data_IF_790149324592
#
_entry.id   IF_790149324592
#
_cell.length_a   1.000
_cell.length_b   1.000
_cell.length_c   1.000
_cell.angle_alpha   90.00
_cell.angle_beta   90.00
_cell.angle_gamma   90.00
#
_symmetry.space_group_name_H-M   'P 1'
#
loop_
_entity.id
_entity.type
_entity.pdbx_description
1 polymer ?
#
# COMPACT_ATOMS: atom_id res chain seq x y z
N UNK A 1 23.99 31.26 14.63
CA UNK A 1 22.80 30.61 14.46
C UNK A 1 23.26 28.83 14.05
N UNK A 2 23.86 27.59 14.69
CA UNK A 2 23.96 26.39 13.76
C UNK A 2 22.46 25.99 13.26
N UNK A 3 22.53 26.28 12.37
CA UNK A 3 21.76 24.70 11.44
C UNK A 3 22.16 23.86 11.45
N UNK A 4 22.02 22.72 12.52
CA UNK A 4 21.92 21.42 12.74
C UNK A 4 20.84 20.95 11.12
N UNK A 5 21.49 20.23 10.48
CA UNK A 5 20.93 19.65 9.11
C UNK A 5 19.83 18.02 10.07
N UNK A 6 19.09 17.96 9.75
CA UNK A 6 17.65 17.03 10.10
C UNK A 6 18.23 15.69 9.30
N UNK A 7 18.23 14.82 9.31
CA UNK A 7 18.31 13.78 8.75
C UNK A 7 17.33 13.26 7.74
N UNK A 8 17.06 12.66 6.55
CA UNK A 8 15.84 12.22 5.80
C UNK A 8 15.52 11.37 6.08
N UNK A 9 15.00 10.54 7.21
CA UNK A 9 14.55 9.85 8.63
C UNK A 9 13.56 10.53 9.32
N UNK A 10 14.85 11.76 10.06
CA UNK A 10 13.60 12.81 10.98
C UNK A 10 13.20 13.99 10.26
N UNK A 11 13.45 14.08 8.93
CA UNK A 11 12.21 15.18 8.06
C UNK A 11 11.06 14.37 7.76
N UNK A 12 10.53 13.05 7.51
CA UNK A 12 9.84 12.16 7.47
C UNK A 12 9.05 11.63 7.64
N UNK A 13 9.54 11.66 9.79
CA UNK A 13 8.83 11.32 11.20
C UNK A 13 8.48 12.69 10.82
N UNK A 14 9.06 13.88 11.18
CA UNK A 14 8.24 15.49 11.57
C UNK A 14 7.32 15.80 10.17
N UNK A 15 7.57 15.58 8.84
CA UNK A 15 6.75 15.70 7.71
C UNK A 15 5.60 14.53 8.64
N UNK A 16 5.39 13.70 8.30
CA UNK A 16 4.22 12.52 9.43
C UNK A 16 3.49 13.25 10.41
N UNK A 17 4.20 13.66 11.08
CA UNK A 17 3.82 14.49 12.93
C UNK A 17 2.81 15.66 12.27
N UNK A 18 3.77 16.29 11.26
CA UNK A 18 3.04 17.61 10.70
C UNK A 18 1.59 17.80 9.92
N UNK A 19 1.95 16.73 9.49
CA UNK A 19 0.90 16.29 7.99
C UNK A 19 -0.23 15.11 8.47
N UNK A 20 -0.38 14.71 9.73
CA UNK A 20 -0.39 14.24 10.65
C UNK A 20 -1.09 12.23 10.32
N UNK A 21 0.04 12.36 9.40
CA UNK A 21 -0.24 10.78 8.70
C UNK A 21 0.52 10.03 10.12
N UNK A 22 0.19 8.56 9.67
CA UNK A 22 0.89 7.42 10.70
C UNK A 22 2.22 7.51 9.84
N UNK A 23 3.34 7.36 11.15
CA UNK A 23 4.55 6.73 10.55
C UNK A 23 4.88 5.15 9.86
N UNK A 24 5.91 5.38 9.88
CA UNK A 24 5.96 4.00 9.20
C UNK A 24 6.11 2.92 10.71
N UNK A 25 5.82 1.55 10.11
CA UNK A 25 5.75 0.98 11.26
C UNK A 25 6.69 0.17 11.06
N UNK A 26 7.53 -0.56 12.08
CA UNK A 26 8.92 -1.05 11.65
C UNK A 26 8.41 -2.41 12.89
N UNK A 27 8.50 -3.68 12.26
CA UNK A 27 8.12 -4.75 12.44
C UNK A 27 9.27 -5.42 12.59
N UNK A 28 9.29 -6.76 13.80
CA UNK A 28 9.95 -7.70 13.89
C UNK A 28 9.65 -9.25 13.76
N UNK A 29 10.24 -9.96 12.80
CA UNK A 29 9.56 -10.99 12.48
C UNK A 29 9.96 -12.54 13.60
N UNK A 30 8.93 -13.02 13.50
CA UNK A 30 8.89 -14.21 14.67
C UNK A 30 10.24 -15.17 15.09
N UNK A 31 11.21 -14.79 13.97
CA UNK A 31 12.48 -15.75 13.91
C UNK A 31 13.69 -14.94 13.73
N UNK A 32 13.65 -14.08 13.98
CA UNK A 32 14.56 -12.90 13.90
C UNK A 32 14.40 -11.49 14.60
N UNK A 33 15.60 -10.70 14.89
CA UNK A 33 15.64 -9.61 15.34
C UNK A 33 15.73 -8.45 14.41
N UNK A 34 15.77 -8.89 13.23
CA UNK A 34 16.15 -7.99 11.95
C UNK A 34 14.44 -7.53 11.70
N UNK A 35 14.63 -5.97 11.98
CA UNK A 35 13.39 -5.06 11.48
C UNK A 35 13.17 -4.96 10.30
N UNK A 36 11.87 -4.79 10.33
CA UNK A 36 11.27 -4.73 8.39
C UNK A 36 10.33 -3.25 8.85
N UNK A 37 10.60 -2.26 7.98
CA UNK A 37 10.37 -0.92 7.32
C UNK A 37 8.64 -1.33 7.03
N UNK A 38 7.32 -1.07 7.29
CA UNK A 38 6.52 -1.03 6.32
C UNK A 38 6.02 0.55 6.43
N UNK A 39 6.77 0.84 5.26
CA UNK A 39 6.47 2.66 5.21
C UNK A 39 4.68 3.24 5.06
N UNK A 40 4.46 4.17 5.08
CA UNK A 40 3.30 4.15 5.37
C UNK A 40 3.28 5.02 3.44
N UNK A 41 1.85 4.73 2.82
CA UNK A 41 1.74 4.82 1.71
C UNK A 41 1.77 5.76 1.00
N UNK A 42 1.96 7.34 1.80
CA UNK A 42 2.19 8.58 1.47
C UNK A 42 3.94 8.65 1.81
N UNK A 43 4.14 8.30 1.84
CA UNK A 43 6.16 7.80 2.56
C UNK A 43 6.86 7.03 1.37
N UNK A 44 5.94 6.23 0.04
CA UNK A 44 7.16 5.22 -0.43
C UNK A 44 8.27 6.15 -0.98
N UNK A 45 9.19 5.58 -0.92
CA UNK A 45 10.23 5.68 -2.19
C UNK A 45 9.99 5.84 -3.66
N UNK A 46 11.08 6.27 -4.07
CA UNK A 46 10.81 5.82 -5.47
C UNK A 46 11.40 4.58 -6.26
N UNK A 47 11.96 3.86 -5.55
CA UNK A 47 11.84 2.01 -5.96
C UNK A 47 10.61 1.73 -5.23
N UNK A 48 10.12 1.88 -4.15
CA UNK A 48 8.76 1.78 -3.52
C UNK A 48 7.58 1.90 -4.40
N UNK A 49 7.67 2.90 -4.98
CA UNK A 49 6.36 3.46 -5.47
C UNK A 49 6.33 2.76 -7.20
N UNK A 50 7.63 2.73 -7.18
CA UNK A 50 7.81 2.02 -9.01
C UNK A 50 7.27 0.77 -8.95
N UNK A 51 7.56 0.29 -7.86
CA UNK A 51 7.11 -1.20 -7.72
C UNK A 51 5.78 -1.61 -7.22
N UNK A 52 4.89 -0.57 -6.83
CA UNK A 52 4.01 -0.21 -6.03
C UNK A 52 2.68 0.21 -6.99
N UNK A 53 3.22 0.59 -8.11
CA UNK A 53 2.00 1.20 -9.35
C UNK A 53 2.56 0.22 -10.48
N UNK A 54 3.54 -0.64 -10.28
CA UNK A 54 3.70 -2.05 -11.24
C UNK A 54 2.74 -2.78 -10.73
N UNK A 55 2.81 -3.11 -9.31
CA UNK A 55 1.70 -3.96 -8.83
C UNK A 55 -0.15 -3.60 -8.86
N UNK A 56 -0.26 -1.94 -9.10
CA UNK A 56 -1.50 -1.81 -9.47
C UNK A 56 -1.93 -1.94 -10.80
N UNK A 57 -0.81 -1.98 -11.79
CA UNK A 57 -1.07 -2.20 -13.20
C UNK A 57 -1.34 -3.76 -13.55
N UNK A 58 -0.65 -4.28 -12.69
CA UNK A 58 -0.76 -5.74 -12.81
C UNK A 58 -1.83 -6.16 -12.31
N UNK A 59 -2.37 -5.56 -11.29
CA UNK A 59 -3.64 -5.79 -10.39
C UNK A 59 -4.77 -5.70 -11.33
N UNK A 60 -4.90 -4.50 -12.28
CA UNK A 60 -6.15 -4.33 -13.04
C UNK A 60 -6.13 -4.78 -14.12
N UNK A 61 -5.22 -6.06 -14.69
CA UNK A 61 -4.63 -6.71 -15.56
C UNK A 61 -5.25 -8.28 -15.05
N UNK A 62 -5.09 -8.44 -14.12
CA UNK A 62 -6.07 -9.90 -13.41
C UNK A 62 -7.64 -10.22 -14.60
N UNK A 63 -7.23 -11.81 -14.48
CA UNK A 63 -8.65 -12.52 -14.98
C UNK A 63 -9.25 -12.00 -14.03
N UNK A 64 -10.82 -11.29 -14.85
CA UNK A 64 -11.83 -11.07 -14.26
C UNK A 64 -13.25 -11.75 -14.64
N UNK A 65 -14.16 -11.86 -14.21
CA UNK A 65 -15.57 -12.50 -14.46
C UNK A 65 -15.83 -11.72 -15.57
N UNK A 66 -17.14 -12.45 -16.17
CA UNK A 66 -17.66 -10.98 -17.28
C UNK A 66 -18.33 -9.97 -17.19
N UNK A 67 -18.40 -8.90 -17.87
CA UNK A 67 -18.71 -7.95 -17.73
C UNK A 67 -20.21 -8.28 -17.73
N UNK A 68 -20.89 -7.25 -16.87
CA UNK A 68 -22.33 -7.26 -16.82
C UNK A 68 -22.92 -6.37 -18.01
N UNK A 69 -23.39 -6.39 -18.98
CA UNK A 69 -24.17 -5.57 -20.14
C UNK A 69 -25.85 -5.01 -19.72
N UNK A 70 -26.11 -4.20 -20.41
CA UNK A 70 -27.33 -3.99 -20.71
C UNK A 70 -28.25 -4.79 -22.23
N UNK A 71 -29.53 -4.86 -22.10
CA UNK A 71 -30.11 -5.43 -23.00
C UNK A 71 -29.23 -4.94 -24.36
N UNK A 72 -28.95 -3.99 -25.05
CA UNK A 72 -28.34 -3.29 -26.24
C UNK A 72 -26.41 -3.58 -26.15
N UNK A 73 -26.05 -4.25 -24.98
CA UNK A 73 -24.70 -5.02 -25.28
C UNK A 73 -23.77 -3.93 -24.63
N UNK A 74 -24.17 -2.74 -24.08
CA UNK A 74 -23.53 -1.96 -23.46
C UNK A 74 -22.84 -2.28 -22.17
N UNK A 75 -21.79 -2.21 -21.33
CA UNK A 75 -20.83 -2.43 -20.60
C UNK A 75 -21.82 -1.71 -19.63
N UNK A 76 -22.19 -2.19 -18.30
CA UNK A 76 -22.90 -1.27 -17.45
C UNK A 76 -22.14 -1.42 -16.00
N UNK A 77 -21.07 -2.55 -15.88
CA UNK A 77 -20.09 -2.89 -14.69
C UNK A 77 -19.12 -3.85 -15.25
N UNK A 78 -18.24 -3.33 -15.21
CA UNK A 78 -17.17 -4.06 -15.37
C UNK A 78 -16.91 -5.23 -14.46
N UNK A 79 -16.34 -6.32 -14.87
CA UNK A 79 -16.42 -7.76 -13.95
C UNK A 79 -15.41 -7.45 -13.06
N UNK A 80 -16.07 -8.21 -11.94
CA UNK A 80 -14.73 -8.07 -10.76
C UNK A 80 -13.85 -9.25 -10.97
N UNK A 81 -12.75 -8.68 -10.06
CA UNK A 81 -11.27 -9.49 -10.39
C UNK A 81 -11.68 -11.04 -9.62
N UNK A 82 -11.23 -11.97 -10.08
CA UNK A 82 -11.36 -13.39 -10.13
C UNK A 82 -10.56 -13.71 -9.06
N UNK A 83 -11.05 -14.75 -7.67
CA UNK A 83 -10.44 -14.85 -6.91
C UNK A 83 -10.44 -16.71 -6.72
N UNK A 84 -9.31 -17.09 -6.31
CA UNK A 84 -8.03 -16.56 -5.69
C UNK A 84 -7.49 -15.97 -7.81
N UNK A 85 -6.45 -14.89 -7.34
CA UNK A 85 -6.06 -13.83 -8.57
C UNK A 85 -5.39 -15.12 -9.41
N UNK A 86 -5.71 -14.51 -10.89
CA UNK A 86 -5.26 -15.27 -12.09
C UNK A 86 -4.88 -14.20 -13.34
N UNK A 87 -3.85 -14.39 -13.66
CA UNK A 87 -3.68 -13.78 -15.23
C UNK A 87 -3.49 -14.99 -16.27
N UNK A 88 -4.23 -14.76 -17.14
CA UNK A 88 -4.13 -15.62 -18.36
C UNK A 88 -4.61 -17.20 -18.11
N UNK A 89 -5.54 -17.21 -16.86
CA UNK A 89 -5.70 -18.96 -16.21
C UNK A 89 -4.87 -19.58 -14.90
N UNK A 90 -3.67 -18.63 -15.08
CA UNK A 90 -2.79 -19.47 -14.35
C UNK A 90 -2.31 -18.09 -12.71
N UNK A 91 -3.04 -19.17 -11.94
CA UNK A 91 -2.47 -18.73 -10.30
C UNK A 91 -1.73 -17.56 -10.47
N UNK A 92 -1.91 -16.50 -9.56
CA UNK A 92 -0.78 -15.61 -9.65
C UNK A 92 -0.78 -15.21 -7.74
N UNK A 93 0.52 -14.92 -7.19
CA UNK A 93 0.46 -13.79 -6.28
C UNK A 93 -0.77 -13.65 -5.39
N UNK A 94 -1.02 -13.64 -4.18
CA UNK A 94 -2.33 -12.88 -3.82
C UNK A 94 -2.08 -11.73 -3.14
N UNK A 95 -3.06 -10.51 -3.15
CA UNK A 95 -2.70 -9.71 -2.88
C UNK A 95 -1.84 -8.84 -2.17
N UNK A 96 -1.74 -9.78 -0.81
CA UNK A 96 -0.67 -9.21 0.47
C UNK A 96 0.57 -9.65 0.31
N UNK A 97 0.81 -10.36 -1.14
CA UNK A 97 1.95 -11.06 -1.39
C UNK A 97 2.42 -9.73 -2.28
N UNK A 98 1.44 -9.62 -3.28
CA UNK A 98 2.10 -8.53 -4.06
C UNK A 98 2.65 -7.28 -3.13
N UNK A 99 1.36 -7.11 -2.32
CA UNK A 99 1.84 -5.56 -1.67
C UNK A 99 3.39 -5.86 -1.15
N UNK A 100 3.68 -6.87 -0.32
CA UNK A 100 4.64 -7.56 0.36
C UNK A 100 5.92 -6.90 -0.20
N UNK A 101 6.18 -7.59 -1.21
CA UNK A 101 6.82 -7.58 -2.73
C UNK A 101 7.04 -6.11 -2.85
N UNK A 102 6.17 -5.20 -3.20
CA UNK A 102 6.05 -3.91 -4.02
C UNK A 102 6.59 -3.31 -2.91
N UNK A 103 6.35 -3.34 -1.34
CA UNK A 103 7.44 -2.39 -0.29
C UNK A 103 8.52 -3.20 -0.24
N UNK A 104 9.18 -4.38 0.05
CA UNK A 104 10.51 -4.96 0.15
C UNK A 104 11.32 -5.50 -0.91
N UNK A 105 10.78 -5.82 -2.17
CA UNK A 105 11.16 -6.10 -2.76
C UNK A 105 11.52 -7.64 -3.42
N UNK A 106 11.75 -7.99 -4.39
CA UNK A 106 11.52 -9.45 -4.00
C UNK A 106 12.59 -10.14 -2.69
N UNK A 107 13.94 -9.67 -3.38
CA UNK A 107 14.66 -10.19 -1.95
C UNK A 107 14.15 -9.86 -0.17
N UNK A 108 14.00 -9.16 -0.21
CA UNK A 108 13.33 -8.39 0.85
C UNK A 108 12.41 -8.98 1.02
N UNK A 109 10.87 -9.50 0.65
CA UNK A 109 9.91 -10.30 1.14
C UNK A 109 10.64 -11.55 1.23
N UNK A 110 11.42 -11.84 0.64
CA UNK A 110 12.15 -13.53 0.67
C UNK A 110 13.01 -13.48 2.06
N UNK A 111 13.52 -12.54 2.57
CA UNK A 111 14.26 -12.11 3.81
C UNK A 111 12.79 -12.28 4.97
N UNK A 112 11.78 -11.38 4.62
CA UNK A 112 10.95 -11.35 5.54
C UNK A 112 10.31 -12.32 6.19
N UNK A 113 10.05 -13.17 5.08
CA UNK A 113 8.98 -14.63 4.86
C UNK A 113 9.81 -15.44 5.74
N UNK A 114 11.04 -16.01 5.10
CA UNK A 114 12.12 -16.32 6.14
C UNK A 114 12.60 -16.43 7.61
N UNK A 115 12.09 -14.88 7.96
CA UNK A 115 12.01 -14.66 9.30
C UNK A 115 11.00 -15.15 9.97
N UNK A 116 10.06 -15.39 9.00
CA UNK A 116 8.67 -15.51 9.88
C UNK A 116 7.59 -14.66 9.83
N UNK A 117 7.72 -13.85 8.90
CA UNK A 117 6.92 -12.42 8.38
C UNK A 117 5.69 -13.01 7.48
N UNK A 118 4.70 -12.31 7.91
CA UNK A 118 3.32 -12.89 6.70
C UNK A 118 2.77 -11.73 6.09
N UNK A 119 2.69 -11.95 4.55
CA UNK A 119 1.91 -10.92 3.98
C UNK A 119 0.72 -10.36 4.39
N UNK A 120 -0.11 -11.03 5.24
CA UNK A 120 -1.07 -10.57 5.89
C UNK A 120 -0.87 -9.10 7.25
N UNK A 121 -0.18 -9.64 7.85
CA UNK A 121 0.78 -8.61 8.18
C UNK A 121 0.75 -6.93 7.87
N UNK A 122 1.58 -7.40 7.00
CA UNK A 122 2.04 -6.03 5.79
C UNK A 122 0.20 -5.31 5.45
N UNK A 123 -0.17 -6.24 5.34
CA UNK A 123 -1.53 -6.13 4.53
C UNK A 123 -2.22 -5.22 5.67
N UNK A 124 -2.44 -5.69 6.86
CA UNK A 124 -3.38 -5.28 7.95
C UNK A 124 -2.70 -3.39 8.28
N UNK A 125 -1.32 -4.01 8.68
CA UNK A 125 -0.43 -2.64 9.00
C UNK A 125 -0.69 -1.82 7.93
N UNK A 126 -0.72 -1.96 6.94
CA UNK A 126 -0.78 -0.87 5.82
C UNK A 126 -2.22 -0.35 5.31
N UNK A 127 -3.54 -1.25 5.87
CA UNK A 127 -4.52 -0.94 5.90
C UNK A 127 -5.39 0.04 7.12
N UNK A 128 -4.40 0.01 8.16
CA UNK A 128 -4.68 0.24 9.74
C UNK A 128 -4.07 1.80 8.94
N UNK A 129 -2.92 2.28 8.58
CA UNK A 129 -2.37 3.37 7.92
C UNK A 129 -3.34 3.97 7.01
N UNK A 130 -3.78 3.65 6.12
CA UNK A 130 -4.95 4.14 5.40
C UNK A 130 -5.67 4.33 5.89
N UNK A 131 -6.49 3.42 7.21
CA UNK A 131 -7.94 4.14 7.75
C UNK A 131 -7.50 5.23 8.80
N UNK A 132 -6.17 5.46 8.96
CA UNK A 132 -5.82 6.71 9.90
C UNK A 132 -5.91 7.21 9.19
N UNK A 133 -5.61 7.59 7.83
CA UNK A 133 -5.20 9.18 6.74
C UNK A 133 -6.68 9.54 6.26
N UNK A 134 -7.84 8.22 6.14
CA UNK A 134 -9.67 8.83 5.84
C UNK A 134 -9.81 9.17 6.62
N UNK A 135 -9.57 8.78 7.74
CA UNK A 135 -10.47 9.51 9.44
C UNK A 135 -10.09 10.70 9.35
N UNK A 136 -8.19 11.25 9.31
CA UNK A 136 -8.17 12.23 9.51
C UNK A 136 -8.92 13.49 8.25
N UNK A 137 -8.19 12.88 6.51
CA UNK A 137 -9.39 13.57 5.44
C UNK A 137 -10.58 13.95 6.34
N UNK A 138 -11.51 13.47 6.51
CA UNK A 138 -12.78 13.78 7.10
C UNK A 138 -13.13 14.01 8.01
N UNK A 139 -12.44 14.56 9.34
CA UNK A 139 -11.94 15.35 10.73
C UNK A 139 -11.96 16.40 10.22
N UNK A 140 -10.71 16.67 9.12
CA UNK A 140 -10.33 18.11 8.74
C UNK A 140 -11.30 18.94 7.84
N UNK A 141 -12.54 19.11 7.99
CA UNK A 141 -13.65 20.41 7.37
C UNK A 141 -12.72 22.07 7.39
N UNK A 142 -12.09 21.76 6.36
CA UNK A 142 -11.58 23.67 5.72
C UNK A 142 -11.09 23.53 4.92
N UNK A 143 -12.22 23.66 3.08
CA UNK A 143 -12.69 25.15 3.12
C UNK A 143 -13.85 25.35 2.54
N UNK A 144 -15.04 25.32 3.65
CA UNK A 144 -16.28 26.09 2.96
C UNK A 144 -15.94 27.56 3.40
N UNK A 145 -15.11 28.02 2.26
CA UNK A 145 -15.06 29.49 2.61
C UNK A 145 -15.42 29.54 0.88
N UNK A 146 -16.96 29.88 1.02
CA UNK A 146 -17.91 30.84 -0.07
C UNK A 146 -18.97 31.56 0.59
N UNK A 147 -18.31 32.84 0.66
CA UNK A 147 -19.00 33.62 0.86
C UNK A 147 -19.60 34.69 -0.35
N UNK A 148 -20.62 34.19 -0.59
CA UNK A 148 -21.22 34.57 -1.75
C UNK A 148 -22.87 34.51 -1.32
#
# INVERSE_FOLDING_TARGET
MQINPVSLEEAREQAAESLGLMKSVYVKAANSDEQFEIPNPSMLDDEQQARYDQMQLDIENLDRAPDVTDNDGNVIRRGDILEPYRKDGKLVDSHGVMLAKAIFGDAGYKKFKAAGGRSSDVTLVWWQMNAALAKKRREDPKSNEGDS
#
